data_IF_693920735526
#
_entry.id   IF_693920735526
#
_cell.length_a   1.000
_cell.length_b   1.000
_cell.length_c   1.000
_cell.angle_alpha   90.00
_cell.angle_beta   90.00
_cell.angle_gamma   90.00
#
_symmetry.space_group_name_H-M   'P 1'
#
loop_
_entity.id
_entity.type
_entity.pdbx_description
1 polymer ?
#
# COMPACT_ATOMS: atom_id res chain seq x y z
N UNK A 1 -29.49 -5.34 16.85
CA UNK A 1 -30.05 -6.62 16.44
C UNK A 1 -29.37 -6.89 15.18
N UNK A 2 -28.79 -6.34 14.49
CA UNK A 2 -27.93 -6.74 13.53
C UNK A 2 -26.71 -7.05 13.74
N UNK A 3 -25.81 -6.56 14.97
CA UNK A 3 -24.68 -7.63 15.35
C UNK A 3 -24.74 -8.92 16.19
N UNK A 4 -25.94 -9.41 16.28
CA UNK A 4 -26.13 -10.14 17.19
C UNK A 4 -26.76 -11.61 15.89
N UNK A 5 -27.17 -10.63 15.30
CA UNK A 5 -27.25 -11.85 13.77
C UNK A 5 -26.03 -12.01 12.90
N UNK A 6 -25.50 -10.91 12.78
CA UNK A 6 -24.00 -11.26 12.19
C UNK A 6 -23.34 -12.86 13.07
N UNK A 7 -22.90 -12.39 14.55
CA UNK A 7 -22.31 -13.05 15.18
C UNK A 7 -22.85 -14.38 15.09
N UNK A 8 -24.41 -14.79 14.69
CA UNK A 8 -24.98 -15.83 15.20
C UNK A 8 -24.59 -16.33 13.73
N UNK A 9 -24.40 -16.13 12.42
CA UNK A 9 -24.76 -16.61 11.33
C UNK A 9 -23.09 -16.79 11.03
N UNK A 10 -21.76 -16.19 11.34
CA UNK A 10 -20.72 -16.52 11.55
C UNK A 10 -19.97 -18.07 12.85
N UNK A 11 -21.15 -17.56 13.53
CA UNK A 11 -20.97 -19.08 14.88
C UNK A 11 -21.80 -20.42 13.28
N UNK A 12 -22.53 -20.24 12.55
CA UNK A 12 -23.13 -20.92 12.01
C UNK A 12 -22.46 -21.49 10.36
N UNK A 13 -21.64 -20.58 10.07
CA UNK A 13 -21.41 -20.75 8.41
C UNK A 13 -19.56 -21.71 8.68
N UNK A 14 -18.96 -21.48 10.04
CA UNK A 14 -17.67 -21.63 10.29
C UNK A 14 -17.45 -23.10 10.89
N UNK A 15 -17.00 -24.47 9.47
CA UNK A 15 -16.48 -25.12 10.02
C UNK A 15 -15.58 -24.92 11.47
N UNK A 16 -16.03 -25.32 12.44
CA UNK A 16 -14.70 -25.46 14.26
C UNK A 16 -14.61 -24.53 14.40
N UNK A 17 -15.72 -23.23 13.96
CA UNK A 17 -16.13 -22.24 14.42
C UNK A 17 -15.16 -21.06 14.51
N UNK A 18 -15.38 -19.54 15.07
CA UNK A 18 -14.45 -18.27 14.65
C UNK A 18 -13.54 -18.64 15.91
N UNK A 19 -12.36 -17.84 15.60
CA UNK A 19 -11.71 -18.25 16.78
C UNK A 19 -11.99 -16.69 17.56
N UNK A 20 -11.66 -17.19 19.04
CA UNK A 20 -12.09 -16.53 20.12
C UNK A 20 -12.06 -14.75 20.11
N UNK A 21 -10.82 -14.26 19.70
CA UNK A 21 -10.26 -13.28 19.57
C UNK A 21 -10.70 -12.79 18.56
N UNK A 22 -11.56 -13.26 17.43
CA UNK A 22 -12.15 -12.61 16.67
C UNK A 22 -13.77 -12.08 17.11
N UNK A 23 -14.60 -13.13 17.95
CA UNK A 23 -15.35 -12.49 18.82
C UNK A 23 -15.38 -11.79 19.56
N UNK A 24 -14.18 -11.72 21.02
CA UNK A 24 -13.85 -10.54 21.63
C UNK A 24 -13.88 -9.46 20.67
N UNK A 25 -12.95 -8.96 19.92
CA UNK A 25 -13.02 -8.06 19.03
C UNK A 25 -14.58 -7.18 17.99
N UNK A 26 -15.18 -8.30 17.71
CA UNK A 26 -16.06 -8.00 17.36
C UNK A 26 -17.03 -7.06 18.21
N UNK A 27 -17.20 -7.93 19.68
CA UNK A 27 -17.52 -7.60 21.00
C UNK A 27 -17.21 -6.00 21.74
N UNK A 28 -16.14 -5.98 21.11
CA UNK A 28 -15.58 -4.88 21.67
C UNK A 28 -15.83 -3.29 21.05
N UNK A 29 -16.00 -4.10 19.50
CA UNK A 29 -16.48 -2.72 18.25
C UNK A 29 -17.94 -2.63 18.47
N UNK A 30 -18.53 -3.89 18.67
CA UNK A 30 -20.33 -3.14 19.32
C UNK A 30 -20.09 -2.40 20.42
N UNK A 31 -19.40 -2.46 21.34
CA UNK A 31 -19.20 -1.89 22.94
C UNK A 31 -19.07 -0.15 22.43
N UNK A 32 -18.01 -0.50 21.11
CA UNK A 32 -17.31 0.96 20.83
C UNK A 32 -18.19 2.16 19.88
N UNK A 33 -19.92 0.90 19.86
CA UNK A 33 -21.03 1.48 19.06
C UNK A 33 -20.84 1.53 17.34
N UNK A 34 -19.94 0.85 17.13
CA UNK A 34 -19.25 0.44 16.09
C UNK A 34 -20.30 -0.85 15.38
N UNK A 35 -21.01 -1.08 14.20
CA UNK A 35 -22.18 -1.85 13.77
C UNK A 35 -21.52 -2.77 12.81
N UNK A 36 -21.16 -3.92 12.79
CA UNK A 36 -20.49 -4.88 12.13
C UNK A 36 -20.78 -5.45 10.98
N UNK A 37 -21.98 -4.42 10.93
CA UNK A 37 -22.21 -4.57 9.20
C UNK A 37 -21.24 -3.59 8.69
N UNK A 38 -20.83 -2.40 9.01
CA UNK A 38 -19.73 -2.07 8.69
C UNK A 38 -18.42 -3.16 7.94
N UNK A 39 -18.09 -4.49 9.30
CA UNK A 39 -16.82 -5.01 8.28
C UNK A 39 -17.50 -5.81 7.13
N UNK A 40 -18.71 -5.61 6.86
CA UNK A 40 -19.12 -6.95 5.47
C UNK A 40 -19.25 -6.37 4.06
N UNK A 41 -18.61 -4.93 4.51
CA UNK A 41 -18.66 -4.23 3.27
C UNK A 41 -19.75 -4.15 2.32
N UNK A 42 -20.87 -4.21 2.68
CA UNK A 42 -22.16 -4.69 2.30
C UNK A 42 -22.61 -2.98 1.17
N UNK A 43 -21.70 -2.22 1.38
CA UNK A 43 -22.22 -1.11 0.86
C UNK A 43 -21.20 -0.01 0.20
N UNK A 44 -20.69 -0.64 -0.07
CA UNK A 44 -19.28 -0.37 -1.07
C UNK A 44 -20.11 0.10 -2.32
N UNK A 45 -19.27 1.28 -2.50
CA UNK A 45 -19.57 1.83 -3.76
C UNK A 45 -18.82 0.62 -5.03
N UNK A 46 -19.15 0.99 -6.22
CA UNK A 46 -18.34 0.41 -7.19
C UNK A 46 -17.21 0.89 -7.73
N UNK A 47 -17.54 2.59 -7.44
CA UNK A 47 -16.19 3.06 -7.48
C UNK A 47 -15.29 3.83 -6.49
N UNK A 48 -14.18 3.60 -6.45
CA UNK A 48 -13.16 4.42 -5.48
C UNK A 48 -13.47 5.83 -5.95
N UNK A 49 -13.91 6.42 -4.50
CA UNK A 49 -13.85 8.06 -4.61
C UNK A 49 -12.80 9.14 -4.76
N UNK A 50 -12.71 9.67 -5.27
CA UNK A 50 -11.81 10.51 -5.66
C UNK A 50 -11.90 12.23 -5.04
N UNK A 51 -11.16 12.36 -4.11
CA UNK A 51 -11.22 13.74 -3.24
C UNK A 51 -10.25 14.76 -4.45
N UNK A 52 -10.70 15.79 -4.74
CA UNK A 52 -9.61 16.68 -5.16
C UNK A 52 -8.79 17.93 -3.91
N UNK A 53 -9.75 17.85 -2.68
CA UNK A 53 -8.97 18.44 -1.40
C UNK A 53 -8.63 17.38 -0.30
N UNK A 54 -7.46 17.63 -0.03
CA UNK A 54 -7.34 16.79 1.81
C UNK A 54 -8.55 16.59 2.17
N UNK A 55 -9.08 15.57 2.82
CA UNK A 55 -10.21 15.80 4.15
C UNK A 55 -9.15 15.92 5.59
N UNK A 56 -9.93 16.60 6.36
CA UNK A 56 -9.48 16.49 7.87
C UNK A 56 -9.38 14.63 7.97
N UNK A 57 -8.20 14.75 9.58
CA UNK A 57 -8.04 13.37 9.66
C UNK A 57 -9.51 13.06 10.26
N UNK A 58 -10.09 13.79 11.23
CA UNK A 58 -11.74 13.13 11.57
C UNK A 58 -12.54 12.48 10.32
N UNK A 59 -12.81 13.61 9.72
CA UNK A 59 -13.49 13.19 8.18
C UNK A 59 -12.79 11.98 7.32
N UNK A 60 -11.33 11.30 7.71
CA UNK A 60 -11.46 10.80 6.79
C UNK A 60 -11.12 9.40 7.48
N UNK A 61 -10.88 9.65 9.03
CA UNK A 61 -11.60 8.47 9.60
C UNK A 61 -12.60 7.92 9.45
N UNK A 62 -13.82 8.83 9.41
CA UNK A 62 -15.17 8.38 10.29
C UNK A 62 -15.64 7.74 8.78
N UNK A 63 -14.87 8.59 7.19
CA UNK A 63 -15.64 8.41 5.46
C UNK A 63 -14.95 7.13 5.01
N UNK A 64 -13.86 6.54 5.83
CA UNK A 64 -12.98 6.24 4.95
C UNK A 64 -12.42 4.80 5.61
N UNK A 65 -11.90 4.97 6.94
CA UNK A 65 -10.83 4.37 7.50
C UNK A 65 -12.19 3.06 8.28
N UNK A 66 -13.09 3.78 8.93
CA UNK A 66 -13.88 3.07 9.51
C UNK A 66 -15.24 1.95 9.28
N UNK A 67 -15.52 2.42 7.87
CA UNK A 67 -16.32 1.78 7.23
C UNK A 67 -15.38 0.61 5.96
N UNK A 68 -14.14 1.16 6.08
CA UNK A 68 -13.13 0.10 5.01
C UNK A 68 -13.35 0.58 3.44
N UNK A 69 -13.34 1.66 3.41
CA UNK A 69 -13.37 2.24 2.04
C UNK A 69 -11.85 2.96 1.82
N UNK A 70 -12.30 2.53 0.01
CA UNK A 70 -10.83 2.69 -0.41
C UNK A 70 -11.12 3.97 -0.99
N UNK A 71 -10.24 5.23 -0.98
CA UNK A 71 -10.21 6.69 -1.33
C UNK A 71 -9.08 6.85 -2.11
N UNK A 72 -8.91 7.89 -3.27
CA UNK A 72 -7.96 8.73 -3.98
C UNK A 72 -7.84 9.91 -3.21
N UNK A 73 -6.94 10.68 -2.93
CA UNK A 73 -6.77 12.14 -2.73
C UNK A 73 -5.76 12.69 -2.90
N UNK A 74 -6.25 13.46 -4.39
CA UNK A 74 -5.32 14.47 -5.22
C UNK A 74 -4.83 15.62 -4.37
N UNK A 75 -3.58 16.23 -4.68
CA UNK A 75 -2.96 16.94 -4.03
C UNK A 75 -2.82 17.31 -2.79
N UNK A 76 -3.04 15.43 -1.98
CA UNK A 76 -3.02 15.62 -0.08
C UNK A 76 -1.71 16.39 0.46
N UNK A 77 -0.63 16.55 -0.44
CA UNK A 77 0.32 16.85 -0.05
C UNK A 77 1.31 17.86 -1.40
N UNK A 78 1.84 18.74 -0.53
CA UNK A 78 2.63 19.80 -0.88
C UNK A 78 3.87 19.71 -0.96
N UNK A 79 4.85 20.19 -2.45
CA UNK A 79 5.83 19.85 -2.37
C UNK A 79 6.88 20.88 -1.89
N UNK A 80 6.55 21.94 -1.47
CA UNK A 80 7.53 22.78 -0.31
C UNK A 80 7.37 22.58 1.25
N UNK A 81 6.16 21.80 1.54
CA UNK A 81 6.40 21.02 2.77
C UNK A 81 6.76 19.67 2.69
N UNK A 82 6.92 18.69 1.59
CA UNK A 82 7.06 17.43 1.65
C UNK A 82 8.16 17.38 0.61
N UNK A 83 9.11 17.96 0.39
CA UNK A 83 10.18 17.75 -0.60
C UNK A 83 10.42 16.16 -1.64
N UNK A 84 10.19 15.51 -0.57
CA UNK A 84 10.31 14.11 -1.31
C UNK A 84 8.96 13.95 -2.78
N UNK A 85 8.05 15.09 -2.21
CA UNK A 85 7.12 14.63 -4.24
C UNK A 85 8.18 14.92 -5.58
N UNK A 86 9.45 15.92 -4.97
CA UNK A 86 9.71 16.41 -6.23
C UNK A 86 11.05 15.74 -6.38
N UNK A 87 12.12 15.60 -5.71
CA UNK A 87 13.10 14.88 -5.38
C UNK A 87 13.11 13.00 -5.51
N UNK A 88 12.49 12.78 -5.19
CA UNK A 88 12.51 10.59 -5.37
C UNK A 88 12.14 10.10 -6.82
N UNK A 89 11.18 11.34 -7.76
CA UNK A 89 11.03 10.86 -9.38
C UNK A 89 12.16 11.63 -10.17
N UNK A 90 12.79 11.97 -9.09
CA UNK A 90 14.09 12.25 -10.03
C UNK A 90 15.82 11.44 -9.99
N UNK A 91 15.93 11.02 -11.35
CA UNK A 91 16.87 9.97 -11.62
C UNK A 91 18.46 10.73 -11.23
N UNK A 92 18.38 12.04 -11.74
CA UNK A 92 19.68 12.55 -11.40
C UNK A 92 20.08 12.99 -10.00
N UNK A 93 18.86 13.15 -9.13
CA UNK A 93 19.23 13.29 -7.24
C UNK A 93 18.97 11.99 -6.85
N UNK A 94 18.42 10.70 -7.46
CA UNK A 94 18.45 9.31 -6.73
C UNK A 94 19.90 9.13 -7.30
N UNK A 95 20.61 9.34 -8.24
CA UNK A 95 22.23 9.20 -8.65
C UNK A 95 23.46 9.48 -7.46
N UNK A 96 22.83 10.92 -7.71
CA UNK A 96 23.54 12.23 -6.50
C UNK A 96 23.67 11.76 -4.95
N UNK A 97 22.50 11.25 -4.56
CA UNK A 97 22.08 10.43 -3.19
C UNK A 97 22.40 9.08 -3.06
N UNK A 98 22.56 7.66 -3.91
CA UNK A 98 22.16 6.94 -3.53
C UNK A 98 23.18 5.58 -4.63
N UNK A 99 23.87 6.29 -5.54
CA UNK A 99 24.33 5.16 -6.46
C UNK A 99 25.09 4.13 -5.99
N UNK A 100 26.05 4.80 -4.62
CA UNK A 100 26.84 4.04 -3.67
C UNK A 100 26.10 3.01 -3.35
N UNK A 101 24.82 2.90 -3.41
CA UNK A 101 24.08 1.67 -2.36
C UNK A 101 23.95 0.73 -3.33
N UNK A 102 23.45 -0.28 -2.82
CA UNK A 102 22.84 -1.77 -3.42
C UNK A 102 21.56 -1.97 -2.87
N UNK A 103 20.48 -1.83 -3.79
CA UNK A 103 19.06 -2.85 -3.39
C UNK A 103 18.96 -4.21 -3.67
N UNK A 104 17.70 -4.43 -2.41
CA UNK A 104 16.85 -5.47 -2.78
C UNK A 104 16.43 -5.51 -4.32
N UNK A 105 15.59 -6.32 -4.85
CA UNK A 105 14.90 -6.20 -6.12
C UNK A 105 14.35 -8.20 -6.13
N UNK A 106 13.74 -8.10 -6.61
CA UNK A 106 12.73 -9.55 -7.17
C UNK A 106 13.29 -9.43 -8.20
N UNK A 107 13.61 -10.47 -8.76
CA UNK A 107 14.38 -11.18 -10.19
C UNK A 107 13.64 -12.17 -10.56
N UNK A 108 13.03 -13.37 -9.87
CA UNK A 108 12.49 -14.24 -10.31
C UNK A 108 10.85 -13.93 -10.90
N UNK A 109 10.56 -13.49 -11.83
CA UNK A 109 9.27 -12.93 -12.69
C UNK A 109 9.05 -14.14 -13.71
N UNK A 110 7.48 -14.54 -13.75
CA UNK A 110 6.90 -15.27 -14.73
C UNK A 110 6.28 -14.52 -15.59
N UNK A 111 6.14 -14.71 -16.65
CA UNK A 111 5.27 -13.94 -18.05
C UNK A 111 3.52 -14.66 -17.47
N UNK A 112 2.76 -13.49 -17.64
CA UNK A 112 1.59 -13.85 -17.81
C UNK A 112 0.75 -13.89 -18.91
N UNK A 113 -0.52 -14.67 -19.01
CA UNK A 113 -0.48 -14.51 -20.93
C UNK A 113 -0.61 -13.64 -21.74
N UNK A 114 -0.27 -12.46 -21.17
CA UNK A 114 -0.18 -11.18 -22.28
C UNK A 114 1.38 -11.23 -22.11
N UNK A 115 2.17 -11.96 -21.66
CA UNK A 115 3.77 -11.30 -21.30
C UNK A 115 4.00 -10.64 -20.83
N UNK A 116 3.25 -9.98 -19.52
CA UNK A 116 3.39 -9.23 -18.49
C UNK A 116 4.11 -10.08 -17.58
N UNK A 117 5.32 -9.46 -16.68
CA UNK A 117 6.06 -9.88 -15.99
C UNK A 117 5.37 -9.31 -14.73
N UNK A 118 5.39 -11.23 -13.52
CA UNK A 118 4.36 -11.01 -12.68
C UNK A 118 5.71 -11.76 -11.55
N UNK A 119 6.31 -10.85 -10.79
CA UNK A 119 6.96 -10.94 -9.47
C UNK A 119 6.06 -11.52 -8.26
N UNK A 120 6.23 -13.10 -7.84
CA UNK A 120 5.54 -13.59 -6.59
C UNK A 120 6.29 -13.67 -5.68
N UNK A 121 7.62 -13.64 -5.51
CA UNK A 121 8.81 -13.94 -4.68
C UNK A 121 9.07 -12.58 -3.66
N UNK A 122 9.66 -13.12 -2.50
CA UNK A 122 10.54 -12.13 -1.96
C UNK A 122 11.63 -11.34 -2.66
N UNK A 123 12.21 -10.52 -2.39
CA UNK A 123 13.28 -9.74 -2.85
C UNK A 123 14.67 -10.56 -2.62
N UNK A 124 15.40 -11.01 -3.80
CA UNK A 124 16.43 -12.38 -3.75
C UNK A 124 17.67 -11.71 -3.93
N UNK A 125 17.57 -10.82 -4.75
CA UNK A 125 19.02 -10.39 -5.48
C UNK A 125 19.27 -9.02 -4.86
N UNK A 126 20.60 -9.13 -4.58
CA UNK A 126 21.14 -7.60 -4.63
C UNK A 126 21.96 -6.79 -5.28
N UNK A 127 21.46 -5.75 -5.90
CA UNK A 127 22.37 -4.99 -7.08
C UNK A 127 22.62 -3.89 -7.04
N UNK A 128 23.78 -3.41 -7.39
CA UNK A 128 24.11 -1.68 -7.36
C UNK A 128 22.96 -1.01 -7.93
N UNK A 129 22.54 0.03 -6.88
CA UNK A 129 21.55 1.00 -7.46
C UNK A 129 21.47 1.76 -8.74
N UNK A 130 22.85 2.37 -8.87
CA UNK A 130 23.27 2.73 -10.43
C UNK A 130 22.87 1.75 -11.26
N UNK A 131 23.47 0.79 -11.59
CA UNK A 131 22.76 -0.41 -12.67
C UNK A 131 21.42 -0.70 -12.20
N UNK A 132 20.40 -0.60 -11.66
CA UNK A 132 18.97 -0.46 -11.37
C UNK A 132 18.22 0.65 -11.72
N UNK A 133 18.90 1.74 -11.42
CA UNK A 133 18.22 3.31 -12.44
C UNK A 133 19.01 3.20 -13.95
N UNK A 134 19.85 2.64 -13.97
CA UNK A 134 20.23 2.30 -15.66
C UNK A 134 19.56 1.32 -16.61
N UNK A 135 19.03 0.13 -15.88
CA UNK A 135 18.15 -0.66 -16.44
C UNK A 135 16.56 -0.12 -16.81
N UNK A 136 16.26 0.56 -15.66
CA UNK A 136 15.01 1.68 -15.94
C UNK A 136 14.72 2.26 -16.50
N UNK A 137 15.80 3.26 -16.83
CA UNK A 137 15.79 3.91 -17.93
C UNK A 137 16.03 3.99 -19.61
N UNK A 138 16.68 2.11 -19.37
CA UNK A 138 17.08 1.89 -20.69
C UNK A 138 15.83 1.18 -21.41
N UNK A 139 14.35 0.36 -20.13
CA UNK A 139 13.14 0.39 -20.52
C UNK A 139 12.43 1.03 -21.11
N UNK A 140 12.45 2.57 -20.69
CA UNK A 140 11.59 3.90 -21.07
C UNK A 140 11.99 4.28 -22.24
N UNK A 141 13.64 4.57 -22.29
CA UNK A 141 14.12 4.74 -24.09
C UNK A 141 13.22 3.71 -25.08
N UNK A 142 14.03 2.47 -25.03
CA UNK A 142 14.09 1.40 -25.74
C UNK A 142 13.13 -0.25 -25.76
N UNK A 143 12.32 -0.03 -24.20
CA UNK A 143 11.38 -0.81 -24.09
C UNK A 143 12.06 -2.32 -24.06
N UNK A 144 13.55 -2.40 -23.92
CA UNK A 144 14.04 -3.48 -23.35
C UNK A 144 13.23 -4.28 -21.91
N UNK A 145 13.36 -5.29 -22.06
CA UNK A 145 12.79 -6.01 -20.93
C UNK A 145 13.96 -5.81 -19.73
N UNK A 146 12.55 -5.01 -18.21
CA UNK A 146 13.48 -4.59 -17.07
C UNK A 146 13.22 -6.68 -16.13
N UNK A 147 14.54 -7.19 -15.55
CA UNK A 147 13.91 -8.51 -14.97
C UNK A 147 13.91 -8.36 -13.73
N UNK A 148 14.00 -6.60 -13.21
CA UNK A 148 13.85 -6.56 -11.49
C UNK A 148 12.82 -5.32 -11.15
N UNK A 149 12.19 -6.31 -10.39
CA UNK A 149 10.72 -4.85 -9.16
C UNK A 149 11.73 -4.98 -7.85
N UNK A 150 12.24 -3.53 -7.39
CA UNK A 150 12.06 -2.99 -6.46
C UNK A 150 10.35 -3.17 -5.70
N UNK A 151 10.43 -4.28 -4.83
CA UNK A 151 8.67 -3.82 -4.75
C UNK A 151 8.43 -4.30 -2.77
N UNK A 152 8.07 -3.73 -2.36
CA UNK A 152 7.70 -4.18 -0.45
C UNK A 152 9.06 -4.03 0.18
N UNK A 153 10.04 -3.15 -0.42
CA UNK A 153 11.63 -3.46 0.22
C UNK A 153 11.14 -2.01 1.19
N UNK A 154 11.88 -2.26 2.96
CA UNK A 154 12.16 -1.39 3.53
C UNK A 154 12.62 0.01 3.15
N UNK A 155 12.13 1.06 2.82
CA UNK A 155 13.18 2.38 2.26
C UNK A 155 14.36 2.65 3.54
N UNK A 156 14.45 2.71 4.82
CA UNK A 156 15.41 2.77 5.40
C UNK A 156 16.49 2.16 5.29
N UNK A 157 15.88 1.14 5.34
CA UNK A 157 17.01 -0.19 5.49
C UNK A 157 17.45 0.02 4.01
N UNK A 158 17.16 0.29 2.84
CA UNK A 158 17.96 -0.09 1.71
C UNK A 158 18.08 1.74 1.09
N UNK A 159 17.68 2.38 1.21
CA UNK A 159 17.80 3.82 0.92
C UNK A 159 17.64 4.48 2.01
N UNK A 160 18.49 4.94 2.95
CA UNK A 160 18.40 5.56 3.85
C UNK A 160 18.65 7.42 4.15
N UNK A 161 19.19 7.36 3.00
CA UNK A 161 18.97 8.65 2.47
C UNK A 161 17.91 9.53 2.43
N UNK A 162 17.37 8.39 1.98
CA UNK A 162 15.90 8.81 1.33
C UNK A 162 14.72 8.63 2.21
N UNK A 163 15.11 8.02 3.02
CA UNK A 163 14.02 7.82 4.19
C UNK A 163 14.23 9.28 5.54
N UNK A 164 15.38 9.35 5.49
CA UNK A 164 15.46 11.04 6.34
C UNK A 164 15.16 11.81 5.86
N UNK A 165 14.61 12.33 4.28
CA UNK A 165 14.16 13.13 4.04
C UNK A 165 12.79 13.04 4.12
N UNK A 166 12.19 11.63 3.82
CA UNK A 166 10.30 11.57 4.41
C UNK A 166 10.39 12.11 5.45
N UNK A 167 11.20 11.23 6.80
CA UNK A 167 10.99 11.91 8.48
C UNK A 167 11.21 13.25 8.77
N UNK A 168 12.13 13.79 7.91
CA UNK A 168 12.62 15.29 8.06
C UNK A 168 11.60 16.07 7.83
N UNK A 169 11.18 15.89 6.28
CA UNK A 169 9.58 16.50 5.81
C UNK A 169 8.64 16.85 7.25
N UNK A 170 7.89 18.41 6.60
CA UNK A 170 7.42 18.98 7.42
C UNK A 170 5.78 18.65 7.70
N UNK A 171 5.56 17.69 6.66
CA UNK A 171 4.13 17.05 6.35
C UNK A 171 4.45 15.47 5.94
N UNK A 172 3.78 14.66 6.00
CA UNK A 172 4.01 13.28 5.15
C UNK A 172 2.60 12.44 5.50
N UNK A 173 2.48 11.75 4.90
CA UNK A 173 1.06 10.96 4.93
C UNK A 173 0.85 10.64 6.50
N UNK A 174 2.00 10.16 7.24
CA UNK A 174 1.65 9.61 8.44
C UNK A 174 1.64 10.49 9.55
N UNK A 175 1.90 11.93 9.29
CA UNK A 175 1.89 12.75 10.37
C UNK A 175 0.66 13.60 9.71
N UNK A 176 -0.32 13.64 8.69
CA UNK A 176 -1.29 13.98 8.58
C UNK A 176 -2.76 13.47 8.94
N UNK A 177 -2.26 12.02 8.80
CA UNK A 177 -3.56 10.56 8.85
C UNK A 177 -2.79 9.99 10.01
N UNK A 178 -2.07 9.53 10.47
CA UNK A 178 -1.35 8.83 11.23
C UNK A 178 -2.12 8.05 12.37
N UNK A 179 -2.99 9.05 13.05
CA UNK A 179 -4.10 8.90 14.31
C UNK A 179 -5.25 8.48 13.84
N UNK A 180 -5.64 8.03 12.39
CA UNK A 180 -6.70 7.41 12.05
C UNK A 180 -6.20 5.75 11.75
N UNK A 181 -5.06 5.37 12.22
CA UNK A 181 -4.24 4.36 12.30
C UNK A 181 -3.95 3.66 13.28
N UNK A 182 -3.19 2.38 13.24
CA UNK A 182 -2.39 1.62 14.41
C UNK A 182 -1.00 2.15 14.39
N UNK A 183 -0.36 1.62 15.13
CA UNK A 183 1.20 1.91 15.06
C UNK A 183 1.92 1.36 13.86
N UNK A 184 2.65 2.35 13.40
CA UNK A 184 3.96 2.17 12.18
C UNK A 184 4.33 0.74 12.42
N UNK A 185 4.31 0.31 11.21
CA UNK A 185 4.99 -0.81 11.43
C UNK A 185 6.51 -0.95 11.43
N UNK A 186 7.33 -1.69 12.21
CA UNK A 186 8.47 -1.12 12.55
C UNK A 186 9.91 -1.26 11.66
N UNK A 187 9.61 -1.59 10.08
CA UNK A 187 10.28 -1.99 8.88
C UNK A 187 10.47 -0.15 8.49
N UNK A 188 9.08 0.61 8.74
CA UNK A 188 8.30 1.72 8.34
C UNK A 188 8.00 2.18 6.76
N UNK A 189 8.61 2.47 6.43
CA UNK A 189 8.16 2.60 4.81
C UNK A 189 8.73 2.38 4.28
N UNK A 190 7.59 1.41 3.36
CA UNK A 190 8.24 0.59 2.35
C UNK A 190 7.98 1.25 1.01
N UNK A 191 9.63 0.61 -0.14
CA UNK A 191 9.32 1.39 -1.14
C UNK A 191 9.20 0.34 -2.55
N UNK A 192 8.31 1.16 -3.46
CA UNK A 192 8.09 0.43 -4.76
C UNK A 192 8.55 1.07 -6.26
N UNK A 193 9.67 0.41 -6.70
CA UNK A 193 10.30 0.61 -8.10
C UNK A 193 9.83 -0.06 -8.95
N UNK A 194 9.88 0.10 -10.08
CA UNK A 194 9.55 -0.75 -11.18
C UNK A 194 8.99 -0.23 -12.37
N UNK A 195 9.28 -0.56 -13.95
CA UNK A 195 8.68 -0.40 -15.06
C UNK A 195 7.96 -1.36 -15.55
N UNK A 196 7.24 -0.91 -16.62
CA UNK A 196 6.80 -2.34 -17.87
C UNK A 196 5.44 -2.70 -16.98
N UNK A 197 4.57 -1.98 -16.28
CA UNK A 197 3.81 -2.87 -16.21
C UNK A 197 3.43 -3.98 -15.22
N UNK A 198 4.90 -4.24 -14.35
CA UNK A 198 5.20 -4.84 -13.05
C UNK A 198 3.70 -5.51 -12.86
N UNK A 199 3.33 -6.22 -12.26
CA UNK A 199 1.47 -7.24 -11.52
C UNK A 199 2.43 -7.84 -10.41
N UNK A 200 1.75 -7.18 -9.48
CA UNK A 200 1.76 -8.05 -8.21
C UNK A 200 0.17 -8.60 -8.13
N UNK A 201 0.17 -10.11 -7.72
CA UNK A 201 -0.59 -11.03 -7.78
C UNK A 201 -1.80 -10.81 -7.11
N UNK A 202 -3.12 -10.87 -6.90
CA UNK A 202 -4.19 -10.82 -5.84
C UNK A 202 -3.85 -11.37 -4.87
N UNK A 203 -3.76 -10.59 -3.48
CA UNK A 203 -3.61 -10.78 -2.06
C UNK A 203 -4.00 -9.69 -1.27
N UNK A 204 -4.28 -9.82 0.19
CA UNK A 204 -4.72 -8.97 1.67
C UNK A 204 -3.34 -8.90 2.33
N UNK A 205 -3.46 -7.72 2.58
CA UNK A 205 -2.69 -7.85 3.89
C UNK A 205 -3.32 -7.29 5.17
N UNK A 206 -2.41 -7.51 6.54
CA UNK A 206 -3.33 -7.38 7.35
C UNK A 206 -3.62 -6.09 7.90
N UNK A 207 -2.99 -5.14 7.27
CA UNK A 207 -2.27 -3.46 7.44
C UNK A 207 -3.36 -2.70 6.73
N UNK A 208 -3.25 -1.39 7.45
CA UNK A 208 -4.10 -0.25 6.60
C UNK A 208 -3.02 0.33 5.68
N UNK A 209 -3.38 0.51 4.32
CA UNK A 209 -2.28 1.12 3.90
C UNK A 209 -2.22 2.74 2.98
N UNK A 210 -1.59 3.43 3.27
CA UNK A 210 -1.31 4.58 2.79
C UNK A 210 -0.40 4.74 1.57
N UNK A 211 -0.76 4.73 0.74
CA UNK A 211 -0.12 4.75 -0.69
C UNK A 211 0.14 5.82 -1.57
N UNK A 212 1.50 6.31 -1.49
CA UNK A 212 2.10 7.29 -2.11
C UNK A 212 2.27 7.20 -3.80
N UNK A 213 1.85 7.39 -4.67
CA UNK A 213 2.54 7.75 -6.39
C UNK A 213 3.20 8.82 -6.41
N UNK A 214 4.43 8.57 -6.49
CA UNK A 214 5.52 10.00 -6.88
C UNK A 214 5.71 10.45 -8.58
N UNK A 215 5.58 8.81 -9.29
CA UNK A 215 5.78 8.88 -10.49
C UNK A 215 5.34 8.01 -11.24
N UNK A 216 4.46 8.16 -12.69
CA UNK A 216 4.23 7.43 -13.43
C UNK A 216 2.66 6.85 -12.64
N UNK A 217 2.15 5.88 -12.94
CA UNK A 217 0.44 5.24 -12.45
C UNK A 217 0.76 3.87 -11.74
N UNK A 218 -0.26 4.05 -11.23
CA UNK A 218 -0.23 2.19 -10.19
C UNK A 218 -1.97 2.58 -10.84
N UNK A 219 -2.12 0.96 -11.03
CA UNK A 219 -3.69 0.55 -11.24
C UNK A 219 -3.61 -1.01 -10.04
N UNK A 220 -4.96 -0.46 -9.72
CA UNK A 220 -5.18 -1.23 -8.67
C UNK A 220 -6.60 -2.17 -8.85
N UNK A 221 -6.86 -3.50 -9.09
CA UNK A 221 -8.07 -4.23 -8.69
C UNK A 221 -8.38 -4.71 -7.57
N UNK A 222 -9.18 -3.80 -6.85
CA UNK A 222 -10.10 -3.74 -5.09
C UNK A 222 -10.80 -4.93 -5.23
N UNK A 223 -11.12 -6.06 -4.05
CA UNK A 223 -11.97 -7.02 -4.20
C UNK A 223 -12.16 -6.59 -2.86
N UNK A 224 -13.81 -5.87 -2.20
CA UNK A 224 -13.90 -5.88 -0.70
C UNK A 224 -13.67 -6.98 0.03
N UNK A 225 -13.43 -7.49 1.10
CA UNK A 225 -13.21 -8.68 1.99
C UNK A 225 -14.80 -9.35 2.37
N UNK A 226 -16.04 -8.91 2.05
CA UNK A 226 -16.94 -9.35 1.61
C UNK A 226 -17.08 -10.16 0.41
N UNK A 227 -15.89 -10.10 -0.12
CA UNK A 227 -15.81 -11.26 -1.53
C UNK A 227 -15.23 -12.50 -1.40
N UNK A 228 -14.27 -12.50 -0.26
CA UNK A 228 -14.35 -13.62 0.43
C UNK A 228 -15.30 -14.43 0.28
N UNK A 229 -15.64 -16.23 -0.09
CA UNK A 229 -16.21 -16.91 0.35
C UNK A 229 -15.62 -17.47 1.69
N UNK A 230 -16.66 -17.61 3.18
CA UNK A 230 -16.37 -18.22 4.35
C UNK A 230 -15.58 -19.71 3.20
N UNK A 231 -14.11 -20.09 4.00
CA UNK A 231 -13.63 -21.35 3.84
C UNK A 231 -13.78 -21.99 4.95
#
# INVERSE_FOLDING_TARGET
>A
LASAQFLQALLEDAEGGPPIQSILSMIRIAQLGIHVDLLRGRQLPDEVAVLETAPSAEDFFSHFVLPGRPVVVRSALDAERFPPLAHLPDFGFLRERCSHRRVLVKSLGFCDEEGRPQFMSDPELKLPFLAYLEAIEAYEKHRTLVPYYLGKVPLRAELPELADEVEAAATCPRREYGSCFGELLTEGVFTYFGCGRNTTTVHHDAHENLMLCLCGTKRLLLYPPGDARPC
#
